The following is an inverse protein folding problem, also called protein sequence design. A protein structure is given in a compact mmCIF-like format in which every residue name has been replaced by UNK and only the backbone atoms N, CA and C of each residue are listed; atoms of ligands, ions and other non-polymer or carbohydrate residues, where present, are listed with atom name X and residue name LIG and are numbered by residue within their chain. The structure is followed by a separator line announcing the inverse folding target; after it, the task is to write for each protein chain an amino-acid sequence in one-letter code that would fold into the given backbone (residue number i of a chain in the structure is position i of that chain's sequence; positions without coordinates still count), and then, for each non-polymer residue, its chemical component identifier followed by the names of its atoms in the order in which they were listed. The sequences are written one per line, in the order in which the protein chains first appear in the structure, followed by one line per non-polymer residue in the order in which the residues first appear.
data_IF_618444735563
#
_entry.id   IF_618444735563
#
_cell.length_a   1.000
_cell.length_b   1.000
_cell.length_c   1.000
_cell.angle_alpha   90.00
_cell.angle_beta   90.00
_cell.angle_gamma   90.00
#
_symmetry.space_group_name_H-M   'P 1'
#
loop_
_entity.id
_entity.type
_entity.pdbx_description
1 polymer ?
#
# COMPACT_ATOMS: atom_id res chain seq x y z
N UNK A 1 15.02 13.87 8.59
CA UNK A 1 15.72 12.59 8.75
C UNK A 1 16.52 12.27 9.59
N UNK A 2 18.09 12.73 8.45
CA UNK A 2 18.87 12.37 10.04
C UNK A 2 19.31 13.01 10.92
N UNK A 3 19.31 13.89 10.87
CA UNK A 3 19.50 14.37 12.52
C UNK A 3 19.04 14.03 13.66
N UNK A 4 17.88 12.94 13.30
CA UNK A 4 16.93 12.80 13.95
C UNK A 4 17.37 11.07 14.49
N UNK A 5 17.36 10.46 13.42
CA UNK A 5 18.47 9.26 13.40
C UNK A 5 19.66 9.43 14.12
N UNK A 6 20.96 10.05 13.95
CA UNK A 6 21.63 11.00 15.04
C UNK A 6 21.32 10.70 16.20
N UNK A 7 20.54 11.63 16.56
CA UNK A 7 19.84 11.90 17.88
C UNK A 7 19.30 10.72 18.44
N UNK A 8 18.35 9.69 18.03
CA UNK A 8 18.05 8.39 18.54
C UNK A 8 18.81 7.24 18.93
N UNK A 9 20.26 7.48 18.00
CA UNK A 9 21.11 6.60 17.82
C UNK A 9 22.33 7.10 19.17
N UNK A 10 22.21 8.22 19.40
CA UNK A 10 23.32 8.69 20.34
C UNK A 10 22.79 8.82 21.57
N UNK A 11 21.12 8.90 21.59
CA UNK A 11 20.51 8.57 22.57
C UNK A 11 19.16 7.69 22.81
N UNK A 12 19.25 6.70 23.01
CA UNK A 12 18.52 5.15 22.11
C UNK A 12 17.26 5.60 23.55
N UNK A 13 17.69 6.34 24.31
CA UNK A 13 16.39 6.62 25.62
C UNK A 13 15.04 7.31 24.83
N UNK A 14 15.64 8.29 23.79
CA UNK A 14 14.28 8.66 23.02
C UNK A 14 13.46 8.04 22.47
N UNK A 15 14.02 7.28 21.76
CA UNK A 15 13.38 6.03 20.99
C UNK A 15 11.84 5.38 21.85
N UNK A 16 12.41 5.38 22.50
CA UNK A 16 11.09 4.99 23.59
C UNK A 16 10.26 5.90 23.78
N UNK A 17 10.51 7.23 23.65
CA UNK A 17 9.18 8.21 23.86
C UNK A 17 8.51 8.58 22.55
N UNK A 18 9.24 8.35 21.23
CA UNK A 18 8.45 8.64 20.31
C UNK A 18 7.54 7.45 19.99
N UNK A 19 6.44 8.09 20.03
CA UNK A 19 5.33 7.22 19.90
C UNK A 19 4.50 7.45 18.63
N UNK A 20 4.37 8.60 17.56
CA UNK A 20 4.14 9.25 17.00
C UNK A 20 5.18 9.42 15.42
N UNK A 21 5.36 9.01 14.70
CA UNK A 21 6.35 9.46 14.07
C UNK A 21 5.47 10.60 12.11
N UNK A 22 5.48 11.61 12.24
CA UNK A 22 4.99 12.09 11.00
C UNK A 22 5.81 12.26 9.96
N UNK A 23 6.43 12.18 8.75
CA UNK A 23 7.02 12.29 7.83
C UNK A 23 6.21 12.70 6.65
N UNK A 24 6.45 14.31 6.95
CA UNK A 24 5.39 14.76 6.00
C UNK A 24 6.56 14.30 4.38
N UNK A 25 5.88 15.39 3.30
CA UNK A 25 6.70 15.04 1.74
C UNK A 25 7.66 14.92 2.17
N UNK A 26 8.27 13.75 2.05
CA UNK A 26 9.71 13.46 1.60
C UNK A 26 10.12 13.96 0.16
N UNK A 27 11.24 14.11 0.04
CA UNK A 27 12.07 14.72 -1.27
C UNK A 27 12.46 13.42 -1.82
N UNK A 28 12.29 13.48 -3.54
CA UNK A 28 13.09 12.69 -3.86
C UNK A 28 14.21 13.06 -4.78
N UNK A 29 14.71 14.19 -4.52
CA UNK A 29 16.15 14.84 -4.77
C UNK A 29 16.92 14.01 -4.18
N UNK A 30 17.69 13.60 -4.66
CA UNK A 30 18.76 13.12 -4.02
C UNK A 30 19.80 14.09 -3.44
N UNK A 31 20.07 14.16 -1.66
CA UNK A 31 20.57 15.58 -1.30
C UNK A 31 22.39 14.63 -1.73
N UNK A 32 22.75 14.85 -2.86
CA UNK A 32 24.28 14.47 -3.26
C UNK A 32 24.91 15.35 -2.30
N UNK A 33 25.55 14.15 -1.54
CA UNK A 33 26.61 14.73 -0.34
C UNK A 33 26.45 14.81 1.46
N UNK A 34 25.13 14.55 1.38
CA UNK A 34 24.71 14.06 2.44
C UNK A 34 25.91 13.31 3.64
N UNK A 35 27.18 13.76 4.36
CA UNK A 35 28.11 13.09 4.80
C UNK A 35 27.70 12.92 6.37
N UNK A 36 27.06 11.49 6.57
CA UNK A 36 26.65 11.08 7.53
C UNK A 36 27.84 10.94 8.54
N UNK A 37 27.72 9.81 10.03
CA UNK A 37 29.19 9.67 10.50
C UNK A 37 29.30 7.65 10.34
N UNK A 38 29.50 7.13 9.85
CA UNK A 38 29.69 6.30 9.14
C UNK A 38 30.17 5.22 10.17
N UNK A 39 30.70 5.88 11.51
CA UNK A 39 31.54 5.29 12.97
C UNK A 39 29.85 4.75 13.40
N UNK A 40 28.66 5.21 13.46
CA UNK A 40 27.96 5.48 14.04
C UNK A 40 26.99 4.38 13.19
N UNK A 41 26.50 5.12 12.02
CA UNK A 41 25.59 4.29 11.38
C UNK A 41 25.59 3.13 10.81
N UNK A 42 27.42 2.53 10.55
CA UNK A 42 27.01 1.49 9.67
C UNK A 42 26.88 0.00 10.69
N UNK A 43 27.57 0.57 12.15
CA UNK A 43 27.61 -1.16 13.17
C UNK A 43 25.63 -0.71 12.87
N UNK A 44 24.94 -0.28 12.80
CA UNK A 44 23.30 0.02 12.59
C UNK A 44 22.86 -1.18 11.47
N UNK A 45 23.65 -0.60 10.36
CA UNK A 45 22.91 -2.17 9.46
C UNK A 45 23.72 -2.80 9.39
N UNK A 46 24.53 -3.18 10.12
CA UNK A 46 25.18 -4.53 10.53
C UNK A 46 24.61 -5.30 11.67
N UNK A 47 23.88 -4.54 12.71
CA UNK A 47 22.55 -5.25 13.61
C UNK A 47 21.12 -5.13 12.50
N UNK A 48 21.11 -5.50 11.44
CA UNK A 48 20.46 -5.56 11.05
C UNK A 48 19.90 -6.73 9.52
N UNK A 49 19.03 -7.55 10.33
CA UNK A 49 18.80 -9.11 9.79
C UNK A 49 18.22 -9.01 8.56
N UNK A 50 18.73 -8.39 7.64
CA UNK A 50 18.82 -8.33 6.12
C UNK A 50 19.90 -9.31 5.12
N UNK A 51 19.63 -9.82 3.82
CA UNK A 51 20.19 -10.53 2.83
C UNK A 51 21.94 -9.45 2.57
N UNK A 52 23.00 -10.08 2.27
CA UNK A 52 23.90 -9.02 2.35
C UNK A 52 23.69 -8.03 0.61
N UNK A 53 22.59 -8.29 0.14
CA UNK A 53 22.37 -7.52 -1.52
C UNK A 53 21.35 -6.41 -0.98
N UNK A 54 20.73 -6.19 -0.05
CA UNK A 54 19.64 -5.59 0.57
C UNK A 54 20.45 -4.81 1.18
N UNK A 55 21.54 -4.84 2.38
CA UNK A 55 22.39 -4.27 2.86
C UNK A 55 23.21 -3.73 2.26
N UNK A 56 23.81 -3.84 1.15
CA UNK A 56 24.81 -2.87 0.05
C UNK A 56 23.73 -2.02 -0.65
N UNK A 57 22.63 -2.32 -0.94
CA UNK A 57 21.62 -1.02 -1.47
C UNK A 57 21.35 -0.13 -0.36
N UNK A 58 20.95 -0.62 0.81
CA UNK A 58 20.47 0.47 1.91
C UNK A 58 21.70 1.16 1.79
N UNK A 59 23.10 0.80 2.05
CA UNK A 59 24.32 1.42 2.54
C UNK A 59 24.81 2.64 1.42
N UNK A 60 24.26 2.43 -0.16
CA UNK A 60 24.37 3.03 -1.10
C UNK A 60 22.97 4.13 -1.18
N UNK A 61 22.01 3.36 -0.71
CA UNK A 61 20.56 4.86 -0.11
C UNK A 61 21.22 5.54 1.09
N UNK A 62 21.70 5.35 2.08
CA UNK A 62 22.34 6.56 2.65
C UNK A 62 23.09 7.46 2.51
N UNK A 63 24.07 6.88 1.48
CA UNK A 63 25.00 7.77 0.81
C UNK A 63 24.59 8.81 -0.30
N UNK A 64 23.44 8.35 -0.55
CA UNK A 64 23.12 8.98 -1.71
C UNK A 64 21.48 9.69 -1.04
N UNK A 65 21.38 9.53 0.23
CA UNK A 65 20.47 10.55 0.88
C UNK A 65 18.52 9.78 0.39
N UNK A 66 18.84 8.37 0.21
CA UNK A 66 17.34 7.93 0.05
C UNK A 66 17.00 8.07 1.69
N UNK A 67 15.61 8.29 1.41
CA UNK A 67 14.64 7.99 2.73
C UNK A 67 14.73 6.90 3.45
N UNK A 68 14.05 6.23 2.72
CA UNK A 68 13.46 4.54 2.72
C UNK A 68 15.20 3.69 3.85
N UNK A 69 16.34 4.15 3.44
CA UNK A 69 17.58 3.50 3.87
C UNK A 69 17.22 4.10 5.14
N UNK A 70 16.95 5.07 5.86
CA UNK A 70 17.16 5.57 6.60
C UNK A 70 15.87 5.46 7.53
N UNK A 71 14.63 4.91 7.04
CA UNK A 71 13.69 4.30 7.97
C UNK A 71 13.92 2.83 7.88
N UNK A 72 14.52 2.47 7.34
CA UNK A 72 15.00 1.01 7.92
C UNK A 72 15.98 1.05 9.07
N UNK A 73 16.70 1.66 9.40
CA UNK A 73 17.77 2.11 10.35
C UNK A 73 16.60 2.70 11.68
N UNK A 74 15.72 3.41 11.45
CA UNK A 74 14.98 4.10 12.60
C UNK A 74 14.07 3.24 13.05
N UNK A 75 13.33 2.65 12.14
CA UNK A 75 12.00 1.70 12.43
C UNK A 75 12.14 0.68 14.10
N UNK A 76 13.10 0.01 13.21
CA UNK A 76 13.51 -1.42 14.12
C UNK A 76 14.08 -0.35 15.98
N UNK A 77 14.33 0.34 16.26
CA UNK A 77 14.71 1.32 17.36
C UNK A 77 14.06 1.61 18.17
N UNK A 78 12.33 2.05 17.22
CA UNK A 78 11.38 3.15 17.54
C UNK A 78 10.56 2.20 18.90
N UNK A 79 11.08 1.63 19.28
CA UNK A 79 10.02 0.14 19.81
C UNK A 79 9.13 0.39 20.28
N UNK A 80 8.70 1.77 20.56
CA UNK A 80 7.04 2.62 21.27
C UNK A 80 6.68 3.26 20.20
N UNK A 81 6.88 3.26 18.65
CA UNK A 81 5.60 3.83 18.05
C UNK A 81 4.68 3.14 17.83
N UNK A 82 3.26 3.95 17.63
CA UNK A 82 1.79 3.90 17.96
C UNK A 82 1.34 4.14 16.16
N UNK A 83 1.97 5.21 16.05
CA UNK A 83 1.81 5.77 14.51
C UNK A 83 2.95 6.04 14.02
N UNK A 84 3.36 5.59 12.70
CA UNK A 84 4.01 6.16 11.39
C UNK A 84 2.62 6.60 10.33
N UNK A 85 3.32 7.63 9.99
CA UNK A 85 2.50 8.41 8.66
C UNK A 85 3.98 8.86 7.81
N UNK A 86 4.20 8.55 6.61
CA UNK A 86 4.59 8.78 5.43
C UNK A 86 4.07 9.38 4.49
N UNK A 87 4.09 10.77 3.94
CA UNK A 87 3.64 10.75 2.41
C UNK A 87 4.75 11.04 1.51
N UNK A 88 4.94 10.29 0.45
CA UNK A 88 5.80 10.41 -0.36
C UNK A 88 5.58 11.78 -1.36
N UNK A 89 6.31 12.36 -2.28
CA UNK A 89 6.07 12.92 -3.16
C UNK A 89 5.79 12.30 -4.09
N UNK A 90 4.49 13.13 -4.70
CA UNK A 90 3.88 12.64 -6.19
C UNK A 90 4.94 13.40 -6.89
N UNK A 91 5.59 12.88 -7.53
CA UNK A 91 7.03 13.55 -8.19
C UNK A 91 5.93 14.12 -10.16
N UNK A 92 5.64 15.14 -9.48
CA UNK A 92 4.91 16.24 -10.20
C UNK A 92 5.03 16.42 -11.97
N UNK A 93 5.55 15.17 -12.35
CA UNK A 93 6.31 15.66 -13.84
C UNK A 93 5.15 14.70 -14.17
N UNK A 94 4.24 15.06 -14.44
CA UNK A 94 3.58 14.64 -15.51
C UNK A 94 3.54 14.59 -16.36
N UNK A 95 4.49 13.52 -17.53
CA UNK A 95 4.89 12.94 -18.66
C UNK A 95 2.75 12.57 -19.40
N UNK A 96 1.88 13.68 -19.80
CA UNK A 96 1.12 13.64 -20.29
C UNK A 96 1.64 12.56 -22.07
N UNK A 97 1.62 11.08 -21.78
CA UNK A 97 1.92 10.63 -23.14
C UNK A 97 0.90 9.86 -23.83
N UNK A 98 -0.73 9.53 -23.59
CA UNK A 98 -1.37 9.41 -24.24
C UNK A 98 -1.34 9.43 -25.50
N UNK A 99 -0.22 8.16 -26.22
CA UNK A 99 -0.78 8.80 -27.69
C UNK A 99 -1.40 7.04 -28.31
N UNK A 100 -2.50 7.11 -28.51
CA UNK A 100 -3.60 5.96 -28.99
C UNK A 100 -3.14 5.46 -30.22
N UNK A 101 -2.37 4.28 -30.29
CA UNK A 101 -1.90 3.57 -31.46
C UNK A 101 -3.05 3.14 -32.25
N UNK A 102 -3.75 3.38 -32.82
CA UNK A 102 -4.92 2.66 -34.34
C UNK A 102 -3.75 2.64 -35.03
N UNK A 103 -4.07 1.39 -35.45
CA UNK A 103 -3.03 0.77 -36.23
C UNK A 103 -3.59 0.69 -37.31
N UNK A 104 -2.36 1.71 -38.55
CA UNK A 104 -2.53 1.79 -39.85
C UNK A 104 -1.23 2.29 -40.33
N UNK A 105 -0.23 1.35 -41.11
CA UNK A 105 1.17 1.36 -41.86
C UNK A 105 1.12 2.91 -42.18
N UNK A 106 2.55 3.45 -42.48
CA UNK A 106 3.68 3.96 -43.28
C UNK A 106 4.68 4.76 -42.82
N UNK A 107 5.73 4.29 -43.24
CA UNK A 107 6.87 5.44 -43.59
C UNK A 107 7.40 6.40 -42.37
N UNK A 108 8.44 6.29 -41.45
CA UNK A 108 9.68 7.23 -42.04
C UNK A 108 10.56 6.86 -40.98
N UNK A 109 12.35 7.05 -41.53
CA UNK A 109 13.35 6.57 -40.84
C UNK A 109 13.80 7.70 -39.99
N UNK A 110 14.83 7.67 -39.49
CA UNK A 110 15.79 8.87 -38.95
C UNK A 110 16.15 9.10 -37.47
N UNK A 111 17.33 8.44 -36.80
CA UNK A 111 19.10 8.40 -37.08
C UNK A 111 19.84 8.63 -36.00
N UNK A 112 20.62 7.13 -36.29
CA UNK A 112 21.58 7.01 -35.16
C UNK A 112 22.83 8.05 -34.96
N UNK A 113 23.51 8.81 -34.14
CA UNK A 113 25.14 8.73 -34.16
C UNK A 113 25.38 8.72 -32.44
N UNK A 114 26.72 8.19 -32.02
CA UNK A 114 27.23 7.89 -31.17
C UNK A 114 27.81 8.25 -29.96
N UNK A 115 28.54 8.03 -28.70
CA UNK A 115 29.92 7.48 -28.05
C UNK A 115 30.37 6.47 -27.70
N UNK A 116 31.17 5.84 -27.80
CA UNK A 116 31.95 4.83 -27.38
C UNK A 116 33.19 5.41 -26.29
N UNK A 117 33.03 4.93 -25.36
CA UNK A 117 34.85 4.39 -25.09
C UNK A 117 34.51 3.27 -23.82
N UNK A 118 35.04 2.49 -24.36
CA UNK A 118 35.52 1.39 -23.44
C UNK A 118 36.87 1.37 -22.61
N UNK A 119 36.83 0.97 -21.59
CA UNK A 119 38.09 0.20 -21.14
C UNK A 119 37.39 -1.00 -20.45
N UNK A 120 38.99 -1.93 -20.37
CA UNK A 120 38.82 -3.20 -20.23
C UNK A 120 39.43 -3.57 -18.89
N UNK A 121 39.12 -4.81 -17.92
CA UNK A 121 40.26 -5.62 -17.34
C UNK A 121 39.52 -6.76 -16.27
N UNK A 122 40.27 -8.08 -17.06
CA UNK A 122 39.74 -9.26 -16.50
C UNK A 122 40.18 -10.12 -15.90
N UNK A 123 39.95 -10.65 -14.46
CA UNK A 123 40.87 -12.15 -13.87
C UNK A 123 40.54 -11.94 -12.30
N UNK A 124 39.31 -13.26 -11.96
CA UNK A 124 39.98 -14.01 -11.09
C UNK A 124 40.14 -14.26 -9.63
N UNK A 125 39.52 -15.42 -9.46
CA UNK A 125 39.69 -16.41 -8.35
C UNK A 125 39.48 -16.08 -6.81
N UNK A 126 37.91 -17.41 -6.72
CA UNK A 126 37.88 -17.77 -5.07
C UNK A 126 38.89 -17.71 -4.45
N UNK A 127 38.60 -17.92 -2.70
CA UNK A 127 39.28 -18.37 -1.83
C UNK A 127 37.89 -18.86 -0.90
N UNK A 128 37.61 -19.82 -0.44
CA UNK A 128 36.42 -20.51 0.29
C UNK A 128 37.15 -19.82 2.03
N UNK A 129 36.60 -19.89 3.05
CA UNK A 129 36.52 -19.48 4.58
C UNK A 129 35.35 -20.13 5.43
N UNK A 130 35.29 -21.11 5.80
CA UNK A 130 33.53 -20.85 6.81
C UNK A 130 33.82 -20.56 7.80
N UNK A 131 32.77 -20.23 8.54
CA UNK A 131 33.02 -19.50 9.66
C UNK A 131 31.17 -19.87 10.01
N UNK A 132 31.05 -20.79 10.79
CA UNK A 132 29.40 -21.20 11.21
C UNK A 132 29.69 -19.72 12.82
N UNK A 133 28.52 -19.28 12.64
CA UNK A 133 28.13 -18.51 14.00
C UNK A 133 26.83 -18.33 14.13
N UNK A 134 25.90 -19.52 14.76
CA UNK A 134 24.86 -19.39 15.45
C UNK A 134 24.63 -18.02 15.78
N UNK A 135 23.86 -16.94 15.31
CA UNK A 135 23.09 -15.77 15.81
C UNK A 135 21.81 -16.27 16.17
N UNK A 136 21.49 -15.93 17.82
CA UNK A 136 20.03 -15.82 18.00
C UNK A 136 19.25 -14.38 17.29
N UNK A 137 18.12 -14.57 16.57
CA UNK A 137 17.26 -13.90 16.83
C UNK A 137 16.80 -12.93 17.99
N UNK A 138 16.92 -11.86 17.75
CA UNK A 138 15.94 -10.61 18.72
C UNK A 138 15.41 -9.92 18.18
N UNK A 139 14.49 -10.44 17.42
CA UNK A 139 13.48 -9.41 17.00
C UNK A 139 13.07 -8.47 18.04
N UNK A 140 13.17 -7.39 18.17
CA UNK A 140 12.57 -6.19 18.64
C UNK A 140 11.29 -5.61 18.31
N UNK A 141 10.43 -5.75 19.28
CA UNK A 141 8.61 -6.02 19.07
C UNK A 141 8.21 -4.80 19.65
N UNK A 142 7.22 -4.10 19.00
CA UNK A 142 6.17 -3.15 19.25
C UNK A 142 5.21 -3.10 20.23
N UNK A 143 5.11 -2.33 21.20
CA UNK A 143 3.76 -2.61 22.08
C UNK A 143 3.06 -1.32 21.95
N UNK A 144 1.43 -1.50 21.65
CA UNK A 144 0.48 -0.83 21.34
C UNK A 144 -0.55 -0.53 20.42
N UNK A 145 -1.66 0.24 20.16
CA UNK A 145 -2.37 0.03 19.02
C UNK A 145 -1.79 1.15 17.87
N UNK A 146 -1.05 0.01 17.43
CA UNK A 146 -0.25 0.21 16.16
C UNK A 146 -1.49 0.46 14.54
N UNK A 147 -1.01 2.23 14.28
CA UNK A 147 -1.09 1.99 12.71
C UNK A 147 -0.18 2.16 12.29
N UNK A 148 -0.40 1.88 10.70
CA UNK A 148 0.45 2.39 9.59
C UNK A 148 -0.34 3.22 8.68
N UNK A 149 0.10 4.55 8.13
CA UNK A 149 -0.20 5.20 7.36
C UNK A 149 0.85 5.59 6.51
N UNK A 150 0.53 5.52 5.45
CA UNK A 150 1.13 5.67 3.60
C UNK A 150 0.49 6.02 2.43
N UNK A 151 0.93 7.11 2.64
CA UNK A 151 0.27 8.13 1.51
C UNK A 151 1.18 7.66 0.07
N UNK A 152 0.63 7.82 -1.09
CA UNK A 152 1.75 8.14 -2.49
C UNK A 152 3.11 7.09 -2.09
N UNK A 153 3.27 5.78 -1.98
CA UNK A 153 4.27 5.19 -1.65
C UNK A 153 4.64 3.99 -3.09
N UNK A 154 5.44 4.21 -3.26
CA UNK A 154 6.18 3.17 -4.34
C UNK A 154 6.78 1.60 -3.74
N UNK A 155 6.83 2.05 -2.59
CA UNK A 155 8.12 1.08 -1.66
C UNK A 155 7.67 -0.16 -1.88
N UNK A 156 9.17 -0.77 -2.56
CA UNK A 156 9.36 -1.81 -3.40
C UNK A 156 8.69 -3.37 -2.67
N UNK A 157 8.56 -4.15 -2.80
CA UNK A 157 8.08 -5.31 -2.64
C UNK A 157 8.75 -5.74 -1.77
N UNK A 158 9.88 -5.53 -1.12
CA UNK A 158 10.45 -5.92 0.19
C UNK A 158 10.30 -5.08 1.18
N UNK A 159 9.73 -4.00 1.33
CA UNK A 159 9.88 -2.65 2.44
C UNK A 159 8.65 -3.13 3.33
N UNK A 160 7.38 -3.51 2.83
CA UNK A 160 6.71 -3.24 3.78
C UNK A 160 6.31 -4.65 4.84
N UNK A 161 7.11 -6.01 4.27
CA UNK A 161 6.95 -7.01 4.99
C UNK A 161 8.22 -7.02 6.51
N UNK A 162 9.26 -6.26 6.20
CA UNK A 162 9.76 -6.08 7.37
C UNK A 162 8.71 -4.77 8.18
N UNK A 163 8.05 -3.95 7.81
CA UNK A 163 7.30 -3.26 8.82
C UNK A 163 6.40 -3.26 9.52
N UNK A 164 5.88 -4.22 8.98
CA UNK A 164 4.32 -5.11 8.80
C UNK A 164 4.74 -5.98 10.49
N UNK A 165 5.77 -6.86 10.08
CA UNK A 165 6.33 -7.98 10.95
C UNK A 165 7.04 -7.55 11.52
N UNK A 166 7.20 -6.59 11.73
CA UNK A 166 7.89 -5.70 13.17
C UNK A 166 6.87 -5.63 14.16
N UNK A 167 5.44 -4.95 13.86
CA UNK A 167 4.38 -4.83 14.48
C UNK A 167 3.61 -5.50 15.43
N UNK A 168 3.69 -5.98 16.80
CA UNK A 168 3.10 -6.99 17.36
C UNK A 168 1.63 -7.25 17.42
N UNK A 169 0.85 -5.84 17.00
CA UNK A 169 -0.36 -5.91 16.70
C UNK A 169 -1.03 -4.64 16.37
N UNK A 170 -0.89 -4.64 14.97
CA UNK A 170 -1.19 -3.69 13.84
C UNK A 170 -2.95 -3.65 13.84
N UNK A 171 -3.11 -2.41 14.03
CA UNK A 171 -4.90 -2.32 14.36
C UNK A 171 -5.08 -1.85 13.29
N UNK A 172 -4.64 -0.93 12.27
CA UNK A 172 -4.55 0.02 11.59
C UNK A 172 -3.82 -0.20 10.25
N UNK A 173 -4.16 -0.16 9.49
CA UNK A 173 -3.17 -0.17 7.98
C UNK A 173 -3.91 0.10 6.62
N UNK A 174 -3.21 1.69 6.65
CA UNK A 174 -3.56 2.48 5.49
C UNK A 174 -2.44 2.63 4.83
N UNK A 175 -2.96 2.46 3.34
CA UNK A 175 -1.80 2.51 2.15
C UNK A 175 -2.48 3.27 0.80
N UNK A 176 -1.79 3.99 0.14
CA UNK A 176 -2.54 4.79 -1.43
C UNK A 176 -0.92 4.21 -1.73
N UNK A 177 -1.52 3.81 -3.02
CA UNK A 177 -0.41 3.75 -4.27
C UNK A 177 -0.78 4.74 -5.21
N UNK A 178 -0.27 5.01 -6.08
CA UNK A 178 -0.01 6.36 -7.02
C UNK A 178 0.35 7.17 -6.75
N UNK A 179 0.33 8.60 -7.37
CA UNK A 179 1.05 9.65 -7.87
C UNK A 179 0.88 9.92 -8.81
N UNK A 180 0.37 11.27 -9.31
CA UNK A 180 1.02 11.56 -10.89
C UNK A 180 2.59 11.86 -10.88
N UNK A 181 3.10 11.08 -12.22
CA UNK A 181 4.39 11.23 -12.51
C UNK A 181 5.18 9.85 -11.97
N UNK A 182 5.19 9.15 -10.86
CA UNK A 182 5.53 8.21 -10.53
C UNK A 182 6.06 6.78 -11.59
N UNK A 183 6.95 6.05 -11.32
CA UNK A 183 7.16 4.97 -12.65
C UNK A 183 6.44 3.91 -12.77
N UNK A 184 6.67 3.14 -14.06
CA UNK A 184 5.42 2.23 -14.24
C UNK A 184 5.39 1.03 -13.60
N UNK A 185 5.63 1.06 -12.28
CA UNK A 185 5.80 0.05 -11.85
C UNK A 185 4.05 -0.19 -11.15
N UNK A 186 4.08 -1.51 -11.61
CA UNK A 186 2.11 -1.59 -11.01
C UNK A 186 2.17 -2.18 -9.66
N UNK A 187 0.98 -1.54 -9.00
CA UNK A 187 0.94 -1.73 -7.51
C UNK A 187 0.79 -3.46 -7.58
N UNK A 188 2.21 -4.34 -7.35
CA UNK A 188 2.09 -5.93 -6.49
C UNK A 188 1.06 -5.73 -4.92
N UNK A 189 -0.45 -6.40 -4.72
CA UNK A 189 -0.56 -6.89 -3.73
C UNK A 189 0.11 -8.17 -2.73
N UNK A 190 0.86 -8.42 -3.65
CA UNK A 190 1.76 -9.54 -2.76
C UNK A 190 2.54 -8.37 -1.95
N UNK A 191 2.92 -7.79 -1.86
CA UNK A 191 3.77 -7.21 -0.93
C UNK A 191 2.67 -6.84 0.41
N UNK A 192 1.77 -6.61 0.40
CA UNK A 192 1.32 -6.45 1.22
C UNK A 192 0.30 -8.26 2.00
N UNK A 193 1.13 -9.13 1.56
CA UNK A 193 0.43 -10.14 1.90
C UNK A 193 0.73 -10.48 3.51
N UNK A 194 1.77 -9.73 3.84
CA UNK A 194 2.23 -9.78 5.29
C UNK A 194 1.11 -9.15 5.97
N UNK A 195 0.36 -8.78 5.85
CA UNK A 195 -0.69 -8.33 7.03
C UNK A 195 -1.65 -9.45 7.22
N UNK A 196 -1.30 -10.73 6.70
CA UNK A 196 -1.70 -11.68 7.38
C UNK A 196 -0.76 -12.28 8.48
N UNK A 197 0.28 -11.17 9.05
CA UNK A 197 0.56 -11.93 9.94
C UNK A 197 0.31 -11.50 11.38
N UNK A 198 -1.08 -10.48 11.01
CA UNK A 198 -1.52 -9.44 11.69
C UNK A 198 -3.06 -9.84 12.09
N UNK A 199 -3.20 -11.60 12.11
CA UNK A 199 -4.47 -11.70 12.43
C UNK A 199 -5.73 -11.04 13.19
N UNK A 200 -4.88 -12.02 13.84
CA UNK A 200 -5.45 -11.31 15.79
C UNK A 200 -5.51 -9.92 15.95
N UNK A 201 -5.22 -9.20 15.30
CA UNK A 201 -5.04 -7.41 15.99
C UNK A 201 -5.56 -6.25 14.61
N UNK A 202 -5.86 -6.75 13.42
CA UNK A 202 -5.92 -5.76 12.37
C UNK A 202 -7.43 -5.64 12.12
N UNK A 203 -7.75 -4.60 12.93
CA UNK A 203 -8.83 -4.31 12.51
C UNK A 203 -9.64 -3.21 11.43
N UNK A 204 -9.04 -2.72 10.94
CA UNK A 204 -9.21 -1.78 9.98
C UNK A 204 -8.10 -1.94 8.79
N UNK A 205 -8.14 -1.63 7.28
CA UNK A 205 -7.03 -1.60 6.24
C UNK A 205 -8.37 -0.83 5.46
N UNK A 206 -7.50 -0.08 5.16
CA UNK A 206 -7.72 1.35 3.67
C UNK A 206 -6.16 0.51 2.70
N UNK A 207 -6.84 0.34 1.62
CA UNK A 207 -5.92 0.18 0.47
C UNK A 207 -6.91 1.21 -0.96
N UNK A 208 -5.82 1.88 -1.36
CA UNK A 208 -6.21 2.57 -3.08
C UNK A 208 -4.77 2.83 -3.78
N UNK A 209 -5.36 2.37 -4.56
CA UNK A 209 -4.27 2.41 -6.26
C UNK A 209 -5.02 3.06 -7.11
N UNK A 210 -4.46 4.37 -7.72
CA UNK A 210 -4.33 5.01 -8.61
C UNK A 210 -4.04 4.73 -9.95
N UNK A 211 -2.90 3.39 -9.45
CA UNK A 211 -2.95 2.63 -11.17
C UNK A 211 -3.47 2.22 -12.18
N UNK A 212 -3.35 2.29 -13.83
CA UNK A 212 -4.06 2.02 -14.92
C UNK A 212 -3.40 0.58 -14.86
N UNK A 213 -4.13 -0.52 -14.63
CA UNK A 213 -4.35 -1.78 -14.77
C UNK A 213 -3.31 -2.21 -16.38
N UNK A 214 -1.87 -3.16 -16.46
CA UNK A 214 -2.27 -3.63 -17.95
C UNK A 214 -2.93 -4.63 -17.74
N UNK A 215 -4.23 -4.88 -18.57
CA UNK A 215 -5.31 -5.57 -19.17
C UNK A 215 -4.38 -7.16 -19.42
N UNK A 216 -3.12 -6.84 -19.92
CA UNK A 216 -2.50 -8.17 -20.49
C UNK A 216 -2.05 -9.33 -19.52
N UNK A 217 -1.92 -8.60 -18.01
CA UNK A 217 -1.68 -9.00 -17.04
C UNK A 217 -2.29 -10.20 -15.88
N UNK A 218 -2.40 -10.70 -15.32
CA UNK A 218 -2.90 -11.49 -14.84
C UNK A 218 -3.16 -11.25 -12.99
N UNK A 219 -4.11 -10.17 -12.64
CA UNK A 219 -4.45 -9.58 -10.81
C UNK A 219 -4.39 -10.59 -10.07
N UNK A 220 -3.32 -10.78 -9.27
CA UNK A 220 -3.68 -11.83 -8.32
C UNK A 220 -4.17 -11.01 -7.34
N UNK A 221 -5.34 -12.07 -6.65
CA UNK A 221 -6.10 -11.73 -5.14
C UNK A 221 -5.57 -11.32 -4.27
N UNK A 222 -5.93 -10.50 -3.09
CA UNK A 222 -5.11 -9.88 -1.76
C UNK A 222 -5.97 -11.52 -0.65
N UNK A 223 -6.88 -11.22 -0.58
CA UNK A 223 -8.18 -12.68 0.06
C UNK A 223 -7.56 -12.15 1.37
N UNK A 224 -9.05 -11.57 2.67
CA UNK A 224 -8.48 -11.26 4.04
C UNK A 224 -9.28 -11.81 4.74
N UNK A 225 -10.17 -13.15 4.42
CA UNK A 225 -10.63 -14.10 4.96
C UNK A 225 -10.27 -14.70 6.50
N UNK A 226 -9.04 -14.66 6.55
CA UNK A 226 -7.94 -15.01 7.58
C UNK A 226 -8.10 -14.14 8.84
N UNK A 227 -8.45 -12.80 8.77
CA UNK A 227 -8.38 -11.94 9.43
C UNK A 227 -9.67 -11.56 10.46
N UNK A 228 -9.79 -12.31 10.95
CA UNK A 228 -10.99 -13.23 11.89
C UNK A 228 -11.60 -11.39 12.71
N UNK A 229 -10.57 -10.69 13.13
CA UNK A 229 -10.93 -9.29 13.80
C UNK A 229 -11.12 -7.90 12.81
N UNK A 230 -10.84 -8.11 11.43
CA UNK A 230 -10.81 -7.18 10.49
C UNK A 230 -13.00 -6.68 10.48
N UNK A 231 -12.54 -5.35 11.20
CA UNK A 231 -13.93 -4.86 11.15
C UNK A 231 -14.20 -3.62 10.07
N UNK A 232 -13.23 -2.95 9.53
CA UNK A 232 -13.30 -2.20 8.57
C UNK A 232 -12.09 -2.26 7.05
N UNK A 233 -12.84 -2.58 6.20
CA UNK A 233 -11.98 -2.58 4.70
C UNK A 233 -12.85 -1.17 3.51
N UNK A 234 -11.62 -0.69 3.29
CA UNK A 234 -11.80 0.08 1.83
C UNK A 234 -10.46 -0.21 1.04
N UNK A 235 -11.20 -0.98 -0.18
CA UNK A 235 -10.24 -1.67 -1.08
C UNK A 235 -10.52 -1.66 -2.66
N UNK A 236 -10.34 -1.71 -3.72
CA UNK A 236 -10.40 -1.60 -4.96
C UNK A 236 -10.90 -2.96 -5.03
N UNK A 237 -12.26 -3.25 -5.55
CA UNK A 237 -12.95 -4.17 -5.86
C UNK A 237 -11.54 -5.33 -6.50
N UNK A 238 -10.85 -5.39 -7.29
CA UNK A 238 -10.20 -5.74 -8.19
C UNK A 238 -8.91 -6.23 -7.51
N UNK A 239 -8.49 -5.70 -6.68
CA UNK A 239 -7.33 -5.78 -5.94
C UNK A 239 -7.85 -6.29 -4.83
N UNK A 240 -8.86 -6.52 -4.28
CA UNK A 240 -9.58 -7.82 -3.10
C UNK A 240 -9.27 -9.23 -4.10
N UNK A 241 -10.18 -9.27 -5.08
CA UNK A 241 -10.40 -10.58 -5.63
C UNK A 241 -9.51 -11.37 -6.97
N UNK A 242 -9.16 -10.41 -7.33
CA UNK A 242 -7.94 -10.86 -8.38
C UNK A 242 -8.59 -10.17 -9.62
N UNK A 243 -7.85 -10.38 -11.29
CA UNK A 243 -8.78 -10.31 -12.03
C UNK A 243 -7.66 -11.10 -13.36
N UNK A 244 -8.26 -11.85 -14.39
CA UNK A 244 -7.84 -12.80 -15.29
C UNK A 244 -7.69 -11.49 -16.67
N UNK A 245 -6.84 -12.68 -17.50
CA UNK A 245 -6.70 -11.35 -19.38
C UNK A 245 -8.31 -11.46 -19.74
N UNK A 246 -8.90 -12.29 -19.28
CA UNK A 246 -10.33 -12.50 -20.16
C UNK A 246 -10.96 -11.27 -19.29
N UNK A 247 -10.73 -10.36 -18.23
CA UNK A 247 -11.68 -9.56 -17.11
C UNK A 247 -12.25 -9.91 -16.12
N UNK A 248 -12.55 -11.10 -16.16
CA UNK A 248 -13.24 -12.32 -15.20
C UNK A 248 -12.62 -12.63 -13.74
N UNK A 249 -13.30 -11.98 -12.43
CA UNK A 249 -12.89 -12.65 -10.84
C UNK A 249 -12.37 -13.92 -10.95
N UNK A 250 -11.37 -13.69 -10.66
CA UNK A 250 -10.54 -15.12 -10.27
C UNK A 250 -11.11 -15.52 -8.73
N UNK A 251 -11.59 -14.87 -7.99
CA UNK A 251 -11.84 -15.50 -6.59
C UNK A 251 -13.16 -14.64 -6.28
N UNK A 252 -14.11 -15.47 -5.32
CA UNK A 252 -15.52 -15.00 -5.06
C UNK A 252 -15.37 -14.04 -3.64
N UNK A 253 -15.99 -12.91 -3.65
CA UNK A 253 -16.42 -12.02 -2.15
C UNK A 253 -16.65 -13.37 -1.11
N UNK A 254 -16.81 -14.16 -1.36
CA UNK A 254 -17.90 -15.57 -0.28
C UNK A 254 -15.93 -15.62 0.19
N UNK A 255 -14.76 -16.04 -0.59
CA UNK A 255 -13.89 -16.30 -0.13
C UNK A 255 -12.64 -15.53 0.63
N UNK A 256 -12.99 -14.50 0.04
CA UNK A 256 -12.16 -13.21 0.55
C UNK A 256 -12.52 -12.18 1.74
N UNK A 257 -13.87 -11.99 1.79
CA UNK A 257 -14.31 -11.51 2.74
C UNK A 257 -14.55 -12.18 4.09
N UNK A 258 -13.83 -11.31 5.27
CA UNK A 258 -13.76 -11.77 6.46
C UNK A 258 -15.53 -11.89 7.08
N UNK A 259 -15.67 -12.87 7.98
CA UNK A 259 -17.22 -12.89 8.88
C UNK A 259 -17.20 -11.04 9.53
N UNK A 260 -16.22 -10.77 9.97
CA UNK A 260 -16.12 -10.07 11.20
C UNK A 260 -16.62 -8.30 10.84
N UNK A 261 -16.82 -8.25 9.66
CA UNK A 261 -16.91 -7.23 8.78
C UNK A 261 -18.16 -5.88 9.25
N UNK A 262 -17.63 -4.91 9.81
CA UNK A 262 -18.44 -3.99 10.22
C UNK A 262 -19.14 -2.85 9.08
N UNK A 263 -17.98 -2.42 7.98
CA UNK A 263 -17.96 -1.75 7.10
C UNK A 263 -17.11 -1.98 6.11
N UNK A 264 -17.56 -2.10 4.41
CA UNK A 264 -17.22 -1.98 3.68
C UNK A 264 -17.02 -1.33 2.55
N UNK A 265 -16.36 -0.75 2.00
CA UNK A 265 -16.16 -0.19 0.86
C UNK A 265 -15.21 -0.74 -0.46
N UNK A 266 -15.96 -0.51 -1.03
CA UNK A 266 -15.37 -1.05 -2.71
C UNK A 266 -15.69 0.23 -3.26
N UNK A 267 -13.71 0.57 -4.06
CA UNK A 267 -13.54 1.57 -4.96
C UNK A 267 -13.81 1.39 -6.66
N UNK A 268 -13.63 1.57 -7.39
CA UNK A 268 -13.53 1.12 -8.78
C UNK A 268 -14.06 -0.03 -8.97
N UNK A 269 -15.75 -0.01 -8.71
CA UNK A 269 -16.27 -0.95 -9.14
C UNK A 269 -16.44 -1.11 -10.64
N UNK A 270 -16.40 -0.27 -11.56
CA UNK A 270 -17.21 0.36 -12.63
C UNK A 270 -17.15 -1.17 -13.51
N UNK A 271 -16.18 -1.70 -14.18
CA UNK A 271 -16.30 -2.85 -14.81
C UNK A 271 -16.97 -4.08 -14.28
N UNK A 272 -16.75 -4.18 -12.41
CA UNK A 272 -17.26 -5.17 -12.24
C UNK A 272 -18.73 -5.07 -11.44
N UNK A 273 -18.94 -3.82 -11.89
CA UNK A 273 -20.26 -3.59 -10.86
C UNK A 273 -21.45 -4.60 -10.53
N UNK A 274 -22.52 -4.68 -11.91
CA UNK A 274 -22.95 -5.89 -11.95
C UNK A 274 -23.21 -7.30 -11.20
N UNK A 275 -21.85 -7.86 -11.54
CA UNK A 275 -20.72 -8.90 -10.58
C UNK A 275 -20.90 -8.82 -9.16
N UNK A 276 -20.23 -7.84 -9.12
CA UNK A 276 -20.30 -7.29 -7.37
C UNK A 276 -21.55 -6.85 -6.33
N UNK A 277 -22.80 -6.39 -7.10
CA UNK A 277 -23.94 -6.18 -6.95
C UNK A 277 -25.01 -7.86 -6.47
N UNK A 278 -24.19 -8.61 -7.15
CA UNK A 278 -25.08 -10.12 -6.97
C UNK A 278 -24.40 -10.79 -6.04
N UNK A 279 -23.56 -10.53 -5.95
CA UNK A 279 -21.70 -11.53 -5.24
C UNK A 279 -22.56 -10.66 -3.70
N UNK A 280 -22.45 -9.10 -3.47
CA UNK A 280 -22.74 -8.62 -2.34
C UNK A 280 -24.34 -9.30 -1.38
N UNK A 281 -25.24 -9.03 -2.77
CA UNK A 281 -26.44 -9.54 -2.23
C UNK A 281 -27.16 -10.93 -1.88
N UNK A 282 -25.82 -11.53 -2.29
CA UNK A 282 -26.10 -13.63 -2.03
C UNK A 282 -25.61 -13.70 -0.66
N UNK A 283 -24.44 -12.82 -0.44
CA UNK A 283 -23.69 -12.67 0.39
C UNK A 283 -24.37 -12.13 2.01
N UNK A 284 -25.40 -11.16 2.33
CA UNK A 284 -26.28 -10.77 2.51
C UNK A 284 -27.66 -11.54 2.94
N UNK A 285 -27.91 -12.25 1.61
CA UNK A 285 -29.25 -12.85 2.22
C UNK A 285 -28.98 -14.38 2.81
N UNK A 286 -27.86 -14.82 2.86
CA UNK A 286 -27.17 -15.94 3.71
C UNK A 286 -26.87 -15.46 4.57
N UNK A 287 -27.17 -13.95 5.15
CA UNK A 287 -26.54 -13.62 6.18
C UNK A 287 -24.73 -14.18 7.00
N UNK A 288 -23.68 -14.00 5.89
CA UNK A 288 -22.81 -14.23 5.54
C UNK A 288 -21.64 -13.50 6.51
N UNK A 289 -21.99 -12.04 6.69
CA UNK A 289 -21.39 -10.71 6.99
C UNK A 289 -22.72 -10.47 8.21
N UNK A 290 -22.75 -11.02 9.49
CA UNK A 290 -23.65 -10.76 10.56
C UNK A 290 -23.50 -9.12 11.33
N UNK A 291 -22.29 -8.75 10.42
CA UNK A 291 -21.98 -7.48 11.60
C UNK A 291 -22.00 -6.40 10.97
N UNK A 292 -22.23 -6.51 9.38
CA UNK A 292 -22.11 -5.14 9.02
C UNK A 292 -23.21 -4.44 8.71
N UNK A 293 -22.84 -3.33 9.30
CA UNK A 293 -23.55 -1.93 9.40
C UNK A 293 -23.89 -0.96 8.08
N UNK A 294 -22.36 -1.04 7.70
CA UNK A 294 -22.67 -0.16 6.25
C UNK A 294 -21.31 -1.00 5.33
N UNK A 295 -22.26 -0.62 3.84
CA UNK A 295 -22.25 -1.02 2.41
C UNK A 295 -21.69 0.44 1.81
N UNK A 296 -20.32 0.29 1.01
CA UNK A 296 -20.54 1.82 0.10
C UNK A 296 -19.97 1.75 -0.97
N UNK A 297 -20.00 1.92 -1.94
CA UNK A 297 -19.89 0.95 -3.48
C UNK A 297 -19.75 2.50 -4.42
N UNK A 298 -18.90 2.68 -4.90
CA UNK A 298 -18.41 3.39 -5.94
C UNK A 298 -19.22 3.02 -7.39
N UNK A 299 -19.90 3.41 -7.67
CA UNK A 299 -20.72 3.15 -9.45
C UNK A 299 -20.53 4.22 -10.46
N UNK A 300 -20.59 3.65 -11.32
CA UNK A 300 -20.35 3.95 -12.32
C UNK A 300 -22.03 5.05 -12.51
N UNK A 301 -21.62 6.66 -13.04
CA UNK A 301 -23.10 7.23 -13.29
C UNK A 301 -23.92 6.21 -13.79
N UNK A 302 -25.10 5.95 -13.72
CA UNK A 302 -26.23 5.26 -13.82
C UNK A 302 -26.47 5.69 -15.28
N UNK A 303 -26.08 5.21 -16.41
CA UNK A 303 -26.44 5.85 -18.14
C UNK A 303 -27.81 4.45 -18.29
N UNK A 304 -27.67 3.73 -17.15
CA UNK A 304 -28.68 2.72 -17.75
C UNK A 304 -30.05 2.33 -17.14
N UNK A 305 -31.17 1.91 -17.00
CA UNK A 305 -32.20 1.58 -16.78
C UNK A 305 -31.56 -0.18 -15.12
N UNK A 306 -31.24 -0.95 -15.91
CA UNK A 306 -30.55 -2.16 -15.65
C UNK A 306 -29.72 -1.98 -14.41
N UNK A 307 -28.82 -0.88 -14.00
CA UNK A 307 -27.77 -0.41 -13.07
C UNK A 307 -28.69 -0.26 -12.25
N UNK A 308 -29.46 0.67 -12.32
CA UNK A 308 -30.91 1.54 -11.13
C UNK A 308 -31.26 0.09 -10.36
N UNK A 309 -31.78 -0.30 -11.30
CA UNK A 309 -32.55 -1.61 -10.73
C UNK A 309 -31.49 -2.84 -9.71
N UNK A 310 -30.79 -3.06 -10.23
CA UNK A 310 -29.49 -3.68 -9.60
C UNK A 310 -29.31 -3.03 -8.03
N UNK A 311 -29.02 -1.88 -7.88
CA UNK A 311 -28.84 -1.08 -6.95
C UNK A 311 -30.28 -1.00 -6.27
N UNK A 312 -31.06 -0.60 -6.73
CA UNK A 312 -32.57 -1.04 -5.93
C UNK A 312 -32.77 -2.20 -5.08
N UNK A 313 -32.56 -3.27 -6.11
CA UNK A 313 -32.69 -4.34 -5.45
C UNK A 313 -31.54 -4.73 -4.36
N UNK A 314 -30.47 -4.38 -4.57
CA UNK A 314 -29.29 -4.48 -3.20
C UNK A 314 -29.66 -3.20 -2.50
N UNK A 315 -30.02 -2.60 -2.46
CA UNK A 315 -31.21 -1.37 -1.25
C UNK A 315 -31.40 -2.48 -0.77
N UNK A 316 -32.98 -2.78 -1.23
CA UNK A 316 -33.61 -3.64 -0.63
C UNK A 316 -33.30 -4.72 0.36
N UNK A 317 -32.31 -5.73 -0.12
CA UNK A 317 -31.82 -6.54 0.64
C UNK A 317 -30.79 -6.27 1.61
N UNK A 318 -29.77 -4.87 1.84
CA UNK A 318 -29.27 -4.37 2.60
C UNK A 318 -30.62 -3.57 3.77
N UNK A 319 -31.88 -2.79 3.24
CA UNK A 319 -32.42 -2.20 3.92
C UNK A 319 -33.25 -3.26 5.26
N UNK A 320 -33.46 -4.83 4.55
CA UNK A 320 -34.15 -5.54 5.49
C UNK A 320 -32.80 -6.56 6.44
N UNK A 321 -31.53 -6.53 6.14
CA UNK A 321 -30.65 -7.14 6.57
C UNK A 321 -30.22 -5.94 7.81
N UNK A 322 -30.58 -4.17 7.97
CA UNK A 322 -30.61 -3.54 8.59
C UNK A 322 -28.83 -2.28 8.52
N UNK A 323 -28.49 -3.06 7.37
CA UNK A 323 -27.56 -2.40 6.68
C UNK A 323 -27.15 -0.87 6.19
N UNK A 324 -26.82 -0.17 6.01
CA UNK A 324 -26.83 1.24 5.71
C UNK A 324 -26.13 1.43 4.31
N UNK A 325 -26.89 1.35 2.83
CA UNK A 325 -26.03 1.23 1.82
C UNK A 325 -25.94 2.47 0.92
N UNK A 326 -24.39 2.90 0.93
CA UNK A 326 -24.32 4.40 0.54
C UNK A 326 -23.91 4.21 -0.93
N UNK A 327 -24.13 4.83 -2.12
CA UNK A 327 -23.34 4.66 -3.48
C UNK A 327 -23.02 6.33 -3.84
N UNK A 328 -21.64 6.11 -4.44
CA UNK A 328 -20.59 7.13 -4.55
C UNK A 328 -20.60 7.10 -6.00
N UNK A 329 -21.38 8.32 -6.89
CA UNK A 329 -21.02 8.17 -8.80
C UNK A 329 -19.57 8.68 -8.85
N UNK A 330 -19.13 8.08 -9.84
CA UNK A 330 -17.84 8.08 -10.07
C UNK A 330 -18.39 9.12 -11.62
N UNK A 331 -18.12 10.65 -11.74
CA UNK A 331 -18.30 11.18 -12.63
C UNK A 331 -18.46 12.67 -12.37
N UNK A 332 -18.63 13.07 -11.59
CA UNK A 332 -18.56 14.68 -11.14
C UNK A 332 -17.33 14.99 -10.63
N UNK A 333 -16.04 15.47 -10.43
CA UNK A 333 -15.61 16.28 -10.16
C UNK A 333 -15.77 17.07 -9.43
N UNK A 334 -15.68 16.63 -7.61
CA UNK A 334 -15.26 16.64 -6.36
C UNK A 334 -17.03 15.92 -5.82
N UNK A 335 -16.06 14.41 -5.56
CA UNK A 335 -16.31 13.77 -4.04
C UNK A 335 -16.32 14.58 -2.69
N UNK A 336 -17.45 14.51 -2.33
CA UNK A 336 -17.07 15.66 -0.55
C UNK A 336 -16.84 13.46 -0.01
N UNK A 337 -16.05 13.62 0.45
CA UNK A 337 -16.04 12.05 1.59
C UNK A 337 -15.96 12.69 2.81
N UNK A 338 -16.92 12.06 3.03
CA UNK A 338 -17.49 12.28 5.11
C UNK A 338 -16.91 11.21 5.57
N UNK A 339 -15.18 11.38 6.04
CA UNK A 339 -14.40 10.43 6.87
C UNK A 339 -15.03 10.87 8.44
N UNK A 340 -15.73 10.09 9.21
CA UNK A 340 -15.92 10.41 10.45
C UNK A 340 -14.39 9.75 11.09
N UNK A 341 -13.77 11.01 12.08
CA UNK A 341 -12.86 10.76 13.05
C UNK A 341 -12.71 9.26 14.11
N UNK A 342 -12.48 8.19 13.85
CA UNK A 342 -12.05 7.56 14.72
C UNK A 342 -12.05 7.62 15.88
N UNK A 343 -11.27 9.00 16.22
CA UNK A 343 -10.63 9.16 17.40
C UNK A 343 -11.92 10.58 18.42
N UNK A 344 -11.95 11.02 17.62
CA UNK A 344 -13.46 12.23 17.31
C UNK A 344 -15.53 11.96 17.45
N UNK A 345 -15.79 10.94 17.68
CA UNK A 345 -16.69 10.58 17.04
C UNK A 345 -17.96 12.00 17.27
N UNK A 346 -18.59 12.17 16.05
CA UNK A 346 -18.93 13.41 16.09
C UNK A 346 -18.12 14.69 15.11
N UNK A 347 -17.31 14.89 15.07
CA UNK A 347 -16.58 15.68 14.38
C UNK A 347 -16.58 15.28 12.52
N UNK A 348 -17.57 16.48 11.95
CA UNK A 348 -17.16 15.59 10.67
C UNK A 348 -16.47 17.03 10.03
N UNK A 349 -15.24 16.02 9.36
CA UNK A 349 -14.34 17.07 8.59
C UNK A 349 -14.60 16.68 7.06
N UNK A 350 -14.82 18.06 6.40
CA UNK A 350 -15.04 17.90 4.70
C UNK A 350 -13.83 18.27 4.10
N UNK A 351 -13.05 17.07 3.71
CA UNK A 351 -12.19 17.05 2.80
C UNK A 351 -12.47 17.62 1.53
N UNK A 352 -12.62 18.82 1.05
CA UNK A 352 -12.56 19.29 -0.39
C UNK A 352 -10.98 19.33 -1.02
N UNK A 353 -10.96 18.01 -1.68
CA UNK A 353 -9.81 18.30 -3.14
C UNK A 353 -10.55 18.44 -3.87
N UNK A 354 -9.66 19.54 -4.41
CA UNK A 354 -9.80 19.35 -6.27
C UNK A 354 -8.56 18.64 -6.62
N UNK A 355 -9.33 17.56 -7.57
CA UNK A 355 -8.09 17.14 -8.46
C UNK A 355 -7.62 17.68 -9.77
#
# INVERSE_FOLDING_TARGET
MRRFVDAIVQTPKLANLVRFLELGTLSEEPDNGIKYDTTLILPLLDETVCAAEQRAKWKQGLESGVTEAWLALLIPRITSLRKISIEWPSSGRVVVGYRRRSRRASHASIVQVPSDAQTVGAHARRGSMVATKKHTDTSVAFVGDHRIDLAVCDAGQNGFKGWIGSCKALRSFRFTHGGTGMGQETFNPRALQSLSLQKESLESILIRSEDFYDPTETQESMGFAEITVLKHLSIGLQDLIGINEDEEPITELRDTLPYSIETLHFYECVELFGWAVEQLKSLIDVRRMPNLATLTLESPVAEDSEHQQRLDHLGYACKEAGICLNTISTGRSRVQVWVEDPDQPGLRRICVGSI
#
